data_IF_260095703658
#
_entry.id   IF_260095703658
#
_cell.length_a   1.000
_cell.length_b   1.000
_cell.length_c   1.000
_cell.angle_alpha   90.00
_cell.angle_beta   90.00
_cell.angle_gamma   90.00
#
_symmetry.space_group_name_H-M   'P 1'
#
loop_
_entity.id
_entity.type
_entity.pdbx_description
1 polymer ?
#
# COMPACT_ATOMS: atom_id res chain seq x y z
N UNK A 1 12.40 -7.52 -22.21
CA UNK A 1 11.63 -7.12 -23.52
C UNK A 1 10.30 -8.27 -22.95
N UNK A 2 8.91 -8.10 -23.50
CA UNK A 2 7.73 -8.60 -23.30
C UNK A 2 7.82 -9.36 -25.24
N UNK A 3 7.34 -10.39 -25.12
CA UNK A 3 6.38 -10.90 -26.28
C UNK A 3 5.81 -10.24 -26.95
N UNK A 4 5.23 -9.62 -28.28
CA UNK A 4 4.12 -9.05 -28.72
C UNK A 4 3.10 -10.01 -28.07
N UNK A 5 1.81 -9.24 -27.73
CA UNK A 5 0.68 -9.00 -27.32
C UNK A 5 0.66 -9.99 -25.64
N UNK A 6 2.05 -10.46 -25.30
CA UNK A 6 2.28 -10.68 -24.18
C UNK A 6 1.51 -9.62 -22.51
N UNK A 7 0.59 -9.91 -21.77
CA UNK A 7 -0.39 -9.06 -20.85
C UNK A 7 1.24 -8.77 -19.71
N UNK A 8 0.77 -7.69 -19.03
CA UNK A 8 1.51 -7.53 -17.87
C UNK A 8 0.66 -7.38 -16.54
N UNK A 9 0.66 -7.52 -15.36
CA UNK A 9 0.04 -7.13 -14.10
C UNK A 9 1.00 -6.27 -13.11
N UNK A 10 0.16 -5.62 -12.73
CA UNK A 10 0.26 -4.69 -11.60
C UNK A 10 -0.21 -4.84 -10.93
N UNK A 11 0.18 -5.12 -9.72
CA UNK A 11 -0.41 -4.93 -7.87
C UNK A 11 0.84 -4.16 -7.28
N UNK A 12 -0.09 -3.38 -6.64
CA UNK A 12 0.47 -1.88 -6.07
C UNK A 12 -0.72 -1.49 -5.01
N UNK A 13 -0.36 -0.66 -4.07
CA UNK A 13 -1.10 0.28 -3.42
C UNK A 13 -0.59 1.62 -5.04
N UNK A 14 -1.79 1.97 -4.77
CA UNK A 14 -2.27 3.53 -5.43
C UNK A 14 -2.43 4.83 -4.48
N UNK A 15 -2.02 5.76 -5.20
CA UNK A 15 -2.62 6.70 -4.31
C UNK A 15 -4.09 6.85 -4.72
N UNK A 16 -4.89 7.57 -3.35
CA UNK A 16 -5.96 7.80 -3.57
C UNK A 16 -6.96 6.73 -3.13
N UNK A 17 -6.32 5.76 -2.71
CA UNK A 17 -7.02 4.28 -2.39
C UNK A 17 -6.14 3.42 -0.92
N UNK A 18 -6.50 4.84 0.04
CA UNK A 18 -6.12 3.65 1.42
C UNK A 18 -6.93 2.74 1.87
N UNK A 19 -7.93 3.12 1.91
CA UNK A 19 -9.40 2.10 2.26
C UNK A 19 -9.19 0.52 2.71
N UNK A 20 -8.59 -0.04 1.44
CA UNK A 20 -8.39 -1.14 1.47
C UNK A 20 -7.00 -1.92 1.76
N UNK A 21 -6.36 -1.01 2.96
CA UNK A 21 -4.98 -1.42 3.27
C UNK A 21 -4.60 -0.89 4.81
N UNK A 22 -5.04 -2.03 5.69
CA UNK A 22 -4.88 -1.96 7.21
C UNK A 22 -4.15 -1.05 7.55
N UNK A 23 -3.03 -1.19 7.06
CA UNK A 23 -2.11 -0.12 7.57
C UNK A 23 -2.06 1.47 8.19
N UNK A 24 -3.13 1.83 7.26
CA UNK A 24 -3.29 3.11 7.44
C UNK A 24 -3.85 3.11 8.27
N UNK A 25 -4.84 2.29 8.76
CA UNK A 25 -6.07 2.86 10.11
C UNK A 25 -4.81 3.42 11.31
N UNK A 26 -3.84 2.35 11.35
CA UNK A 26 -3.16 2.46 12.74
C UNK A 26 -1.74 3.66 12.41
N UNK A 27 -1.28 3.93 10.74
CA UNK A 27 -0.41 4.92 10.90
C UNK A 27 -1.08 6.06 9.57
N UNK A 28 -2.25 6.87 9.94
CA UNK A 28 -2.84 7.88 9.04
C UNK A 28 -1.41 8.75 8.71
N UNK A 29 -0.62 8.99 9.06
CA UNK A 29 0.40 9.67 8.97
C UNK A 29 1.29 9.28 7.69
N UNK A 30 1.27 7.71 7.08
CA UNK A 30 1.66 7.59 6.47
C UNK A 30 1.12 7.81 4.90
N UNK A 31 -0.39 8.26 5.20
CA UNK A 31 -1.29 8.50 3.91
C UNK A 31 -0.46 9.29 2.93
N UNK A 32 0.05 10.58 3.51
CA UNK A 32 0.59 11.53 2.92
C UNK A 32 1.69 11.05 1.78
N UNK A 33 2.75 10.10 2.57
CA UNK A 33 3.10 9.07 1.34
C UNK A 33 2.83 8.44 0.38
N UNK A 34 1.52 7.45 0.93
CA UNK A 34 0.90 6.60 -0.23
C UNK A 34 0.17 7.52 -1.25
N UNK A 35 -0.08 9.19 -1.01
CA UNK A 35 -0.37 10.31 -2.25
C UNK A 35 0.62 10.21 -3.23
N UNK A 36 1.77 10.11 -3.03
CA UNK A 36 2.75 10.21 -3.97
C UNK A 36 3.56 9.32 -4.81
N UNK A 37 2.25 8.27 -4.12
CA UNK A 37 2.66 6.88 -5.05
C UNK A 37 1.35 6.83 -6.69
N UNK A 38 2.08 6.21 -8.18
CA UNK A 38 1.33 6.50 -9.05
C UNK A 38 0.02 6.47 -8.61
N UNK A 39 -0.73 7.27 -9.29
CA UNK A 39 -2.44 6.95 -9.42
C UNK A 39 -2.50 5.62 -10.78
N UNK A 40 -3.69 4.98 -10.26
CA UNK A 40 -4.33 4.28 -11.75
C UNK A 40 -4.46 4.37 -12.85
N UNK A 41 -4.98 6.40 -13.48
CA UNK A 41 -4.99 6.64 -14.26
C UNK A 41 -3.74 7.36 -14.77
N UNK A 42 -2.74 7.58 -13.81
CA UNK A 42 -1.53 8.03 -14.70
C UNK A 42 -0.87 6.60 -14.99
N UNK A 43 -0.80 5.39 -14.20
CA UNK A 43 0.17 4.35 -14.64
C UNK A 43 -0.66 3.84 -15.88
N UNK A 44 -1.98 3.98 -15.99
CA UNK A 44 -2.70 3.48 -17.56
C UNK A 44 -2.17 4.12 -19.07
N UNK A 45 -1.81 5.98 -18.20
CA UNK A 45 -1.32 6.69 -19.77
C UNK A 45 0.07 6.55 -19.80
N UNK A 46 0.64 5.75 -18.61
CA UNK A 46 2.28 5.49 -18.88
C UNK A 46 2.27 4.37 -19.66
N UNK A 47 1.37 3.33 -19.38
CA UNK A 47 1.62 1.82 -20.00
C UNK A 47 0.83 1.84 -21.47
N UNK A 48 -0.43 2.94 -21.84
CA UNK A 48 -0.69 3.63 -23.19
C UNK A 48 0.59 4.19 -24.32
N UNK A 49 1.35 4.74 -23.31
CA UNK A 49 2.26 5.78 -24.45
C UNK A 49 3.11 4.78 -24.58
N UNK A 50 3.31 3.29 -23.76
CA UNK A 50 4.20 2.07 -24.47
C UNK A 50 3.95 1.19 -24.93
N UNK A 51 2.21 1.76 -25.47
CA UNK A 51 2.04 0.94 -26.51
C UNK A 51 0.72 -0.31 -25.66
N UNK A 52 0.66 -0.48 -24.66
CA UNK A 52 -0.61 -1.41 -24.07
C UNK A 52 -1.48 -1.00 -24.22
N UNK A 53 -2.74 -1.49 -23.77
CA UNK A 53 -4.00 -1.68 -23.84
C UNK A 53 -4.32 -1.75 -22.58
N UNK A 54 -5.30 -1.40 -21.41
CA UNK A 54 -5.79 -1.39 -20.23
C UNK A 54 -6.77 -2.93 -20.71
N UNK A 55 -6.95 -3.89 -20.05
CA UNK A 55 -7.63 -5.04 -19.84
C UNK A 55 -8.54 -4.99 -18.51
N UNK A 56 -8.25 -4.59 -17.82
CA UNK A 56 -8.81 -4.54 -16.27
C UNK A 56 -8.35 -3.74 -15.30
N UNK A 57 -9.39 -3.66 -14.42
CA UNK A 57 -8.37 -2.98 -12.93
C UNK A 57 -9.58 -2.85 -11.67
N UNK A 58 -8.82 -4.57 -11.09
CA UNK A 58 -9.78 -4.78 -9.84
C UNK A 58 -9.49 -4.02 -8.08
N UNK A 59 -9.95 -4.23 -7.63
CA UNK A 59 -9.57 -4.37 -6.10
C UNK A 59 -9.69 -5.22 -5.32
N UNK A 60 -8.34 -5.60 -5.20
CA UNK A 60 -8.07 -6.46 -4.50
C UNK A 60 -7.65 -6.02 -2.78
N UNK A 61 -7.98 -6.32 -1.87
CA UNK A 61 -7.49 -6.25 -0.28
C UNK A 61 -6.61 -6.77 -0.22
N UNK A 62 -5.54 -5.79 0.47
CA UNK A 62 -4.11 -6.18 0.90
C UNK A 62 -4.38 -6.92 2.46
N UNK A 63 -4.27 -8.43 2.47
CA UNK A 63 -4.02 -8.84 3.85
C UNK A 63 -3.03 -9.08 4.11
N UNK A 64 -2.27 -8.73 5.25
CA UNK A 64 -0.81 -8.74 5.58
C UNK A 64 -0.72 -9.53 6.19
N UNK A 65 -1.69 -9.72 7.41
CA UNK A 65 -1.86 -10.56 8.49
C UNK A 65 -3.16 -11.24 8.88
N UNK A 66 -3.20 -12.21 9.09
CA UNK A 66 -4.36 -12.90 9.63
C UNK A 66 -5.51 -12.02 10.93
N UNK A 67 -4.68 -11.64 11.80
CA UNK A 67 -5.38 -10.93 12.75
C UNK A 67 -4.20 -9.40 13.04
N UNK A 68 -4.93 -8.55 13.71
CA UNK A 68 -4.74 -7.33 14.39
C UNK A 68 -3.27 -7.87 15.45
N UNK A 69 -3.16 -8.94 16.21
CA UNK A 69 -2.35 -9.50 16.97
C UNK A 69 -1.51 -9.75 16.35
N UNK A 70 -1.07 -10.56 15.28
CA UNK A 70 -0.08 -10.95 14.06
C UNK A 70 0.48 -9.51 13.40
N UNK A 71 -0.37 -8.98 13.25
CA UNK A 71 0.35 -7.70 12.27
C UNK A 71 1.06 -6.88 13.59
N UNK A 72 0.96 -7.04 14.78
CA UNK A 72 1.77 -6.35 15.52
C UNK A 72 2.75 -7.18 16.10
N UNK A 73 3.24 -8.00 16.38
CA UNK A 73 3.50 -9.18 16.47
C UNK A 73 4.84 -8.73 15.16
N UNK A 74 4.18 -9.50 14.42
CA UNK A 74 5.90 -9.18 13.08
C UNK A 74 5.53 -7.62 12.45
N UNK A 75 5.42 -6.80 13.13
CA UNK A 75 5.74 -5.15 12.56
C UNK A 75 7.34 -4.92 12.59
N UNK A 76 8.03 -4.97 11.19
CA UNK A 76 8.82 -4.15 10.79
C UNK A 76 8.71 -3.04 9.91
N UNK A 77 9.44 -2.45 10.98
CA UNK A 77 8.79 -0.54 10.15
C UNK A 77 9.80 -0.38 8.76
N UNK A 78 11.87 -1.31 8.60
CA UNK A 78 11.99 -1.64 7.55
C UNK A 78 11.40 -2.35 6.44
N UNK A 79 9.98 -3.48 6.46
CA UNK A 79 9.80 -3.98 5.63
C UNK A 79 8.36 -3.13 4.60
N UNK A 80 8.62 -1.63 5.20
CA UNK A 80 7.13 -1.14 4.57
C UNK A 80 8.07 0.34 4.44
N UNK A 81 7.68 0.72 3.21
CA UNK A 81 8.13 2.04 2.50
C UNK A 81 7.31 3.15 3.09
N UNK A 82 6.17 3.44 3.68
CA UNK A 82 5.57 4.33 4.28
C UNK A 82 5.79 4.61 5.60
N UNK A 83 6.19 3.30 5.91
CA UNK A 83 6.69 3.90 7.70
C UNK A 83 8.37 4.25 7.95
N UNK A 84 8.86 4.11 6.94
CA UNK A 84 10.40 4.59 7.27
C UNK A 84 10.24 6.10 6.95
N UNK A 85 9.34 6.60 5.61
CA UNK A 85 9.07 7.95 5.26
C UNK A 85 8.12 9.22 6.42
N UNK A 86 7.98 8.62 7.49
CA UNK A 86 7.12 9.48 8.25
C UNK A 86 7.89 9.48 9.40
N UNK A 87 7.82 10.66 10.64
CA UNK A 87 8.93 10.70 11.60
C UNK A 87 8.70 9.63 12.75
N UNK A 88 9.76 9.28 13.45
CA UNK A 88 9.67 8.44 14.50
C UNK A 88 8.55 8.91 15.53
N UNK A 89 8.32 9.81 15.85
CA UNK A 89 6.94 10.25 16.58
C UNK A 89 5.87 9.47 16.28
N UNK A 90 5.60 9.61 14.91
CA UNK A 90 4.02 9.08 14.19
C UNK A 90 4.23 7.72 14.10
N UNK A 91 5.72 7.42 13.84
CA UNK A 91 5.75 5.69 13.75
C UNK A 91 5.05 5.39 15.31
N UNK A 92 6.21 5.89 16.20
CA UNK A 92 5.95 5.29 17.68
C UNK A 92 4.05 5.36 18.27
N UNK A 93 3.73 6.58 18.05
CA UNK A 93 2.32 6.42 17.88
C UNK A 93 1.41 5.73 17.40
N UNK A 94 1.48 5.04 15.75
CA UNK A 94 1.16 4.63 15.21
C UNK A 94 0.91 3.24 15.84
N UNK A 95 2.45 2.95 16.50
CA UNK A 95 2.58 1.02 17.24
C UNK A 95 1.69 1.15 18.65
N UNK A 96 2.09 2.40 19.19
CA UNK A 96 0.67 2.32 20.74
C UNK A 96 -0.86 2.26 19.86
N UNK A 97 -1.19 2.40 18.86
CA UNK A 97 -2.90 2.56 18.08
C UNK A 97 -2.54 0.83 18.15
N UNK A 98 -1.84 0.55 17.39
CA UNK A 98 -1.72 -0.82 16.87
C UNK A 98 -1.31 -2.11 17.96
N UNK A 99 -0.79 -2.07 18.90
CA UNK A 99 -0.78 -2.44 20.00
C UNK A 99 -2.11 -2.61 21.16
N UNK A 100 -2.39 -1.69 21.24
CA UNK A 100 -4.27 -1.07 21.79
C UNK A 100 -4.99 -2.19 20.95
N UNK A 101 -5.55 -2.05 19.83
CA UNK A 101 -6.66 -2.75 19.07
C UNK A 101 -6.24 -4.00 19.12
N UNK A 102 -4.54 -4.56 19.43
CA UNK A 102 -4.37 -5.80 19.51
C UNK A 102 -4.59 -6.73 20.90
N UNK A 103 -5.20 -5.88 21.55
CA UNK A 103 -5.57 -6.28 22.97
C UNK A 103 -6.76 -6.46 23.08
N UNK A 104 -7.86 -5.98 22.22
CA UNK A 104 -9.56 -6.09 22.28
C UNK A 104 -9.71 -7.32 21.16
#
# INVERSE_FOLDING_TARGET
MLRPGAPVLIRSAFAGRREAINLFRFFPEAVAVLDRYPSIPGVKAAFAAAGFTPTGCEPVPQVTAPSVADAAAALRREARTPLQLISDEAHAAGVVRLREAART
#
